data_IF_275210369271
#
_entry.id   IF_275210369271
#
_cell.length_a   1.000
_cell.length_b   1.000
_cell.length_c   1.000
_cell.angle_alpha   90.00
_cell.angle_beta   90.00
_cell.angle_gamma   90.00
#
_symmetry.space_group_name_H-M   'P 1'
#
loop_
_entity.id
_entity.type
_entity.pdbx_description
1 polymer ?
#
# COMPACT_ATOMS: atom_id res chain seq x y z
N UNK A 1 19.50 -17.37 29.62
CA UNK A 1 19.50 -18.17 28.12
C UNK A 1 19.21 -17.50 27.04
N UNK A 2 19.77 -18.03 25.96
CA UNK A 2 20.14 -16.20 25.27
C UNK A 2 19.60 -16.12 24.18
N UNK A 3 19.62 -14.77 24.25
CA UNK A 3 19.19 -13.75 23.20
C UNK A 3 19.90 -13.82 21.78
N UNK A 4 18.94 -14.97 21.06
CA UNK A 4 19.48 -15.46 19.90
C UNK A 4 19.04 -14.37 19.21
N UNK A 5 19.45 -13.77 18.89
CA UNK A 5 19.75 -12.59 17.75
C UNK A 5 19.88 -13.09 16.81
N UNK A 6 18.95 -13.60 15.65
CA UNK A 6 19.06 -13.92 14.71
C UNK A 6 19.26 -12.64 13.85
N UNK A 7 21.00 -11.98 13.97
CA UNK A 7 21.24 -11.37 13.11
C UNK A 7 20.00 -11.34 11.71
N UNK A 8 19.33 -10.98 11.43
CA UNK A 8 18.50 -10.82 9.71
C UNK A 8 19.47 -10.03 9.05
N UNK A 9 20.60 -10.89 8.23
CA UNK A 9 21.57 -10.44 7.22
C UNK A 9 20.81 -9.61 6.73
N UNK A 10 20.51 -8.23 6.44
CA UNK A 10 19.57 -7.20 5.70
C UNK A 10 19.77 -7.49 4.16
N UNK A 11 18.64 -8.16 3.83
CA UNK A 11 18.91 -8.09 2.18
C UNK A 11 19.49 -6.90 1.53
N UNK A 12 20.00 -7.18 0.21
CA UNK A 12 20.27 -5.71 -0.43
C UNK A 12 18.97 -4.98 -0.48
N UNK A 13 18.07 -5.32 -0.15
CA UNK A 13 16.72 -4.78 -0.29
C UNK A 13 16.54 -3.19 0.74
N UNK A 14 16.44 -4.54 1.99
CA UNK A 14 16.52 -3.78 3.24
C UNK A 14 17.43 -2.45 3.17
N UNK A 15 18.61 -2.83 3.26
CA UNK A 15 20.06 -1.70 3.35
C UNK A 15 19.33 -0.69 2.12
N UNK A 16 19.01 -1.01 1.09
CA UNK A 16 18.77 0.09 0.30
C UNK A 16 17.41 0.85 0.12
N UNK A 17 16.45 -0.15 0.71
CA UNK A 17 15.03 1.34 1.11
C UNK A 17 15.50 1.63 1.91
N UNK A 18 16.31 1.24 2.76
CA UNK A 18 16.60 1.79 4.71
C UNK A 18 17.27 3.25 4.05
N UNK A 19 18.39 3.67 3.27
CA UNK A 19 19.39 4.67 3.00
C UNK A 19 19.10 5.19 2.22
N UNK A 20 17.69 4.48 1.40
CA UNK A 20 16.77 5.73 0.36
C UNK A 20 15.98 6.71 1.60
N UNK A 21 15.23 5.88 3.09
CA UNK A 21 14.66 6.43 3.24
C UNK A 21 15.19 7.36 4.04
N UNK A 22 16.05 7.35 4.88
CA UNK A 22 17.13 7.72 5.42
C UNK A 22 17.66 9.31 4.85
N UNK A 23 18.22 8.97 3.79
CA UNK A 23 18.66 9.85 2.73
C UNK A 23 17.84 11.02 2.76
N UNK A 24 16.58 10.66 1.79
CA UNK A 24 15.24 11.71 1.55
C UNK A 24 14.50 12.46 3.05
N UNK A 25 14.94 11.69 4.53
CA UNK A 25 14.26 11.93 5.63
C UNK A 25 15.45 13.23 5.86
N UNK A 26 17.04 13.05 5.50
CA UNK A 26 18.22 13.93 5.87
C UNK A 26 18.15 15.08 4.84
N UNK A 27 17.54 15.03 3.63
CA UNK A 27 17.62 15.95 2.57
C UNK A 27 16.45 16.76 2.97
N UNK A 28 15.22 16.10 3.24
CA UNK A 28 13.74 16.75 3.71
C UNK A 28 14.06 17.54 4.85
N UNK A 29 15.05 17.49 5.33
CA UNK A 29 15.55 18.11 7.20
C UNK A 29 16.82 19.31 6.96
N UNK A 30 17.32 18.80 5.59
CA UNK A 30 18.27 20.32 5.22
C UNK A 30 18.08 21.02 4.18
N UNK A 31 17.16 20.64 3.51
CA UNK A 31 16.58 21.61 2.34
C UNK A 31 15.02 21.56 1.75
N UNK A 32 14.33 21.84 3.37
CA UNK A 32 13.05 22.54 2.71
C UNK A 32 12.28 23.02 1.76
N UNK A 33 13.07 24.30 1.42
CA UNK A 33 12.47 25.16 -0.20
C UNK A 33 13.12 24.16 -1.21
N UNK A 34 14.28 23.81 -1.22
CA UNK A 34 14.21 22.83 -2.79
C UNK A 34 13.17 22.04 -2.56
N UNK A 35 12.47 20.85 -1.68
CA UNK A 35 11.46 20.57 -1.71
C UNK A 35 10.06 21.10 -2.41
N UNK A 36 9.74 22.30 -1.30
CA UNK A 36 8.74 22.82 -1.70
C UNK A 36 8.83 23.23 -2.96
N UNK A 37 9.79 24.22 -3.66
CA UNK A 37 9.83 24.94 -4.83
C UNK A 37 9.77 24.20 -6.49
N UNK A 38 10.51 22.62 -6.15
CA UNK A 38 10.89 21.92 -7.04
C UNK A 38 10.17 20.60 -6.96
N UNK A 39 9.54 19.95 -6.04
CA UNK A 39 8.49 19.02 -5.52
C UNK A 39 7.39 18.89 -6.58
N UNK A 40 6.92 20.26 -5.55
CA UNK A 40 5.69 20.60 -5.88
C UNK A 40 4.77 20.82 -7.30
N UNK A 41 5.63 21.50 -8.11
CA UNK A 41 5.65 21.48 -9.73
C UNK A 41 6.26 20.28 -10.76
N UNK A 42 7.31 19.46 -10.18
CA UNK A 42 6.92 18.52 -10.35
C UNK A 42 5.86 17.03 -10.32
N UNK A 43 5.51 17.18 -9.01
CA UNK A 43 3.90 16.65 -9.04
C UNK A 43 3.13 16.99 -9.69
N UNK A 44 2.86 18.07 -9.24
CA UNK A 44 1.71 18.56 -10.16
C UNK A 44 1.91 18.47 -12.16
N UNK A 45 2.96 18.36 -12.29
CA UNK A 45 3.58 17.89 -13.63
C UNK A 45 3.31 16.56 -13.96
N UNK A 46 3.80 15.43 -13.26
CA UNK A 46 3.22 14.17 -13.44
C UNK A 46 1.75 13.88 -13.21
N UNK A 47 1.21 14.37 -12.12
CA UNK A 47 -0.44 14.17 -11.86
C UNK A 47 -1.06 14.67 -13.54
N UNK A 48 -0.60 15.87 -13.32
CA UNK A 48 -1.47 15.90 -15.00
C UNK A 48 -1.42 14.83 -16.14
N UNK A 49 0.32 14.18 -16.18
CA UNK A 49 0.26 13.17 -17.16
C UNK A 49 -0.40 11.59 -16.80
N UNK A 50 -0.07 11.85 -15.38
CA UNK A 50 -0.43 10.26 -14.47
C UNK A 50 -1.83 10.39 -14.01
N UNK A 51 -2.57 11.48 -14.49
CA UNK A 51 -4.29 11.66 -13.63
C UNK A 51 -4.63 10.76 -14.56
N UNK A 52 -4.87 11.40 -16.08
CA UNK A 52 -5.72 10.58 -17.23
C UNK A 52 -5.38 8.77 -17.08
N UNK A 53 -4.29 7.95 -17.09
CA UNK A 53 -4.30 7.02 -17.22
C UNK A 53 -4.26 6.16 -16.08
N UNK A 54 -4.26 6.96 -14.26
CA UNK A 54 -4.48 6.09 -13.46
C UNK A 54 -6.26 6.62 -13.55
N UNK A 55 -7.03 6.82 -13.58
CA UNK A 55 -8.60 7.25 -14.08
C UNK A 55 -8.80 6.28 -14.94
N UNK A 56 -8.66 5.94 -15.91
CA UNK A 56 -9.03 5.06 -16.34
C UNK A 56 -8.51 3.52 -15.91
N UNK A 57 -7.29 3.35 -15.67
CA UNK A 57 -6.80 1.91 -14.68
C UNK A 57 -7.76 1.53 -13.46
N UNK A 58 -8.07 2.87 -12.84
CA UNK A 58 -8.97 2.67 -11.03
C UNK A 58 -10.85 1.93 -12.22
N UNK A 59 -10.65 2.50 -13.20
CA UNK A 59 -12.04 2.35 -14.01
C UNK A 59 -12.04 0.39 -14.40
N UNK A 60 -11.09 0.31 -14.99
CA UNK A 60 -10.63 -0.96 -15.62
C UNK A 60 -10.56 -1.98 -14.30
N UNK A 61 -9.89 -2.05 -13.04
CA UNK A 61 -9.69 -2.22 -12.02
C UNK A 61 -11.23 -2.50 -11.19
N UNK A 62 -11.86 -1.76 -11.30
CA UNK A 62 -13.05 -1.40 -10.59
C UNK A 62 -14.17 -2.75 -11.60
N UNK A 63 -13.98 -2.39 -12.84
CA UNK A 63 -14.67 -2.89 -14.01
C UNK A 63 -14.25 -4.96 -13.35
N UNK A 64 -13.08 -5.01 -13.90
CA UNK A 64 -12.37 -5.96 -13.20
C UNK A 64 -12.50 -7.40 -12.19
N UNK A 65 -12.71 -6.28 -11.31
CA UNK A 65 -13.04 -6.77 -9.96
C UNK A 65 -14.07 -7.19 -9.66
N UNK A 66 -15.49 -6.36 -10.20
CA UNK A 66 -17.09 -6.27 -10.44
C UNK A 66 -16.96 -8.02 -11.64
N UNK A 67 -16.70 -7.82 -12.52
CA UNK A 67 -16.45 -9.38 -13.49
C UNK A 67 -16.09 -10.21 -12.71
N UNK A 68 -15.18 -10.56 -12.13
CA UNK A 68 -14.25 -11.51 -11.36
C UNK A 68 -15.29 -11.77 -10.41
N UNK A 69 -15.80 -10.76 -9.92
CA UNK A 69 -16.84 -11.45 -9.02
C UNK A 69 -18.07 -11.87 -9.16
N UNK A 70 -18.58 -11.61 -10.27
CA UNK A 70 -20.17 -12.21 -10.77
C UNK A 70 -19.15 -13.82 -11.81
N UNK A 71 -18.37 -13.47 -12.14
CA UNK A 71 -17.73 -14.92 -13.02
C UNK A 71 -17.42 -16.35 -11.95
N UNK A 72 -18.00 -17.26 -12.26
CA UNK A 72 -17.78 -18.82 -11.54
C UNK A 72 -15.64 -18.46 -10.92
N UNK A 73 -15.41 -17.76 -11.15
CA UNK A 73 -14.06 -17.76 -10.46
C UNK A 73 -14.08 -16.98 -9.10
N UNK A 74 -15.26 -16.02 -8.58
CA UNK A 74 -15.42 -15.58 -7.72
C UNK A 74 -16.14 -16.39 -6.54
N UNK A 75 -16.89 -17.76 -7.14
CA UNK A 75 -16.97 -18.96 -6.15
C UNK A 75 -16.10 -19.47 -5.88
N UNK A 76 -14.54 -19.62 -6.26
CA UNK A 76 -13.43 -20.13 -6.01
C UNK A 76 -13.32 -19.58 -4.84
N UNK A 77 -13.22 -20.83 -3.43
CA UNK A 77 -12.80 -20.27 -2.28
C UNK A 77 -11.16 -20.38 -2.36
N UNK A 78 -10.46 -19.11 -1.97
CA UNK A 78 -9.10 -18.99 -2.05
C UNK A 78 -8.79 -19.51 -0.97
N UNK A 79 -7.90 -20.90 -1.27
CA UNK A 79 -6.60 -21.80 -0.19
C UNK A 79 -7.73 -23.40 -0.55
N UNK A 80 -8.30 -23.43 -1.68
CA UNK A 80 -8.59 -25.01 -2.16
C UNK A 80 -9.79 -25.44 -1.46
N UNK A 81 -10.66 -26.29 -2.04
CA UNK A 81 -11.84 -26.71 -1.97
C UNK A 81 -11.86 -27.42 -0.41
N UNK A 82 -10.82 -27.77 0.14
CA UNK A 82 -11.32 -28.03 1.43
C UNK A 82 -10.84 -26.86 3.17
N UNK A 83 -10.47 -25.64 2.17
CA UNK A 83 -10.22 -24.31 3.25
C UNK A 83 -11.42 -24.05 3.82
N UNK A 84 -11.20 -24.13 5.40
CA UNK A 84 -12.35 -24.11 6.24
C UNK A 84 -12.14 -22.51 6.58
N UNK A 85 -13.10 -22.04 6.96
CA UNK A 85 -13.24 -20.37 7.19
C UNK A 85 -12.54 -19.95 8.50
N UNK A 86 -11.43 -19.93 8.59
CA UNK A 86 -10.69 -19.57 9.09
C UNK A 86 -10.81 -18.60 10.58
N UNK A 87 -11.70 -17.83 9.89
CA UNK A 87 -12.45 -16.58 10.77
C UNK A 87 -13.73 -16.92 10.19
N UNK A 88 -14.84 -16.28 11.76
CA UNK A 88 -15.82 -16.24 11.44
C UNK A 88 -16.33 -14.11 10.65
N UNK A 89 -17.09 -14.50 9.40
CA UNK A 89 -17.70 -13.42 8.27
C UNK A 89 -17.50 -12.48 9.56
N UNK A 90 -17.92 -12.08 10.08
CA UNK A 90 -18.09 -10.66 10.75
C UNK A 90 -16.77 -10.28 11.54
N UNK A 91 -15.79 -10.73 12.25
CA UNK A 91 -14.14 -10.64 12.13
C UNK A 91 -13.14 -10.11 11.32
N UNK A 92 -13.46 -11.24 9.78
CA UNK A 92 -12.94 -10.81 8.59
C UNK A 92 -13.42 -9.47 8.15
N UNK A 93 -14.55 -9.41 7.86
CA UNK A 93 -15.07 -7.61 7.63
C UNK A 93 -14.49 -6.27 8.91
N UNK A 94 -14.68 -6.99 10.02
CA UNK A 94 -14.22 -5.72 11.03
C UNK A 94 -12.36 -5.59 10.03
N UNK A 95 -11.85 -6.98 10.39
CA UNK A 95 -10.14 -6.60 10.21
C UNK A 95 -9.99 -5.62 9.06
N UNK A 96 -10.71 -5.77 8.01
CA UNK A 96 -10.40 -5.64 6.37
C UNK A 96 -10.77 -3.82 6.86
N UNK A 97 -11.75 -3.75 7.68
CA UNK A 97 -12.44 -2.52 8.73
C UNK A 97 -11.07 -1.53 9.00
N UNK A 98 -10.19 -2.59 10.23
CA UNK A 98 -9.57 -1.77 10.61
C UNK A 98 -8.04 -1.42 9.68
N UNK A 99 -7.74 -2.06 8.47
CA UNK A 99 -6.70 -1.87 7.73
C UNK A 99 -6.98 -0.81 7.10
N UNK A 100 -8.19 -0.46 6.55
CA UNK A 100 -8.50 0.68 5.48
C UNK A 100 -8.46 2.20 5.98
N UNK A 101 -8.56 2.14 7.69
CA UNK A 101 -8.97 3.03 8.09
C UNK A 101 -7.93 3.83 9.07
N UNK A 102 -7.27 3.13 9.04
CA UNK A 102 -6.39 3.43 10.29
C UNK A 102 -5.46 4.18 10.80
N UNK A 103 -5.49 5.67 9.50
CA UNK A 103 -4.47 6.88 9.68
C UNK A 103 -5.18 8.35 9.30
N UNK A 104 -6.14 8.56 8.40
CA UNK A 104 -6.73 9.42 7.55
C UNK A 104 -7.98 10.27 7.84
N UNK A 105 -8.86 8.65 8.85
CA UNK A 105 -9.91 9.19 9.17
C UNK A 105 -9.92 10.03 10.94
N UNK A 106 -8.94 9.92 11.38
CA UNK A 106 -8.31 10.67 12.36
C UNK A 106 -8.20 12.48 12.65
N UNK A 107 -7.63 12.84 11.44
CA UNK A 107 -7.11 13.62 11.06
C UNK A 107 -7.84 14.36 10.27
N UNK A 108 -9.48 14.20 10.23
CA UNK A 108 -10.61 15.48 10.01
C UNK A 108 -11.62 15.94 11.02
N UNK A 109 -10.94 15.57 12.38
CA UNK A 109 -11.25 16.33 13.70
C UNK A 109 -10.74 17.99 14.16
#
# INVERSE_FOLDING_TARGET
MPLNKTLSTPTKLEKTALLFCVGLSVIAFLFPELLTEHLQPAINKILGYLGSPFFILVNLLLFSVIAIAISPLGQRKIGGALALVEFSTLVGFLCCLQQGWAQDLYFGE
#
